data_IF_874091439296
#
_entry.id   IF_874091439296
#
_cell.length_a   1.000
_cell.length_b   1.000
_cell.length_c   1.000
_cell.angle_alpha   90.00
_cell.angle_beta   90.00
_cell.angle_gamma   90.00
#
_symmetry.space_group_name_H-M   'P 1'
#
loop_
_entity.id
_entity.type
_entity.pdbx_description
1 polymer ?
#
# COMPACT_ATOMS: atom_id res chain seq x y z
N UNK A 1 -7.31 -37.72 -7.47
CA UNK A 1 -8.83 -37.86 -7.43
C UNK A 1 -9.68 -36.51 -6.98
N UNK A 2 -10.91 -35.94 -7.31
CA UNK A 2 -11.61 -34.96 -6.98
C UNK A 2 -12.78 -35.45 -7.56
N UNK A 3 -13.76 -35.74 -6.95
CA UNK A 3 -15.15 -35.76 -7.05
C UNK A 3 -15.79 -34.58 -7.35
N UNK A 4 -16.49 -34.10 -8.38
CA UNK A 4 -17.52 -32.80 -8.84
C UNK A 4 -18.75 -33.51 -8.64
N UNK A 5 -19.23 -33.11 -8.48
CA UNK A 5 -21.13 -33.45 -8.24
C UNK A 5 -21.65 -31.98 -8.39
N UNK A 6 -22.86 -31.88 -9.62
CA UNK A 6 -23.53 -31.20 -9.64
C UNK A 6 -25.09 -31.16 -9.22
N UNK A 7 -26.00 -30.28 -9.36
CA UNK A 7 -27.33 -30.06 -9.89
C UNK A 7 -28.62 -30.32 -8.89
N UNK A 8 -29.65 -29.48 -9.18
CA UNK A 8 -30.96 -28.92 -9.40
C UNK A 8 -31.47 -29.68 -8.12
N UNK A 9 -32.96 -29.51 -7.73
CA UNK A 9 -33.95 -28.49 -8.01
C UNK A 9 -35.07 -28.64 -7.24
N UNK A 10 -35.89 -27.56 -7.13
CA UNK A 10 -37.35 -27.34 -7.20
C UNK A 10 -37.97 -26.10 -6.11
N UNK A 11 -38.31 -25.62 -7.69
CA UNK A 11 -39.75 -24.39 -7.31
C UNK A 11 -40.94 -24.87 -6.04
N UNK A 12 -41.66 -24.07 -5.57
CA UNK A 12 -42.83 -24.44 -4.95
C UNK A 12 -43.23 -22.75 -4.95
N UNK A 13 -44.31 -22.19 -5.69
CA UNK A 13 -45.26 -21.27 -5.49
C UNK A 13 -46.32 -21.98 -4.70
N UNK A 14 -46.99 -20.86 -3.19
CA UNK A 14 -48.24 -20.70 -3.29
C UNK A 14 -48.77 -19.22 -2.92
N UNK A 15 -49.76 -18.61 -3.66
CA UNK A 15 -50.48 -17.34 -3.15
C UNK A 15 -51.36 -17.69 -2.20
N UNK A 16 -51.77 -16.85 -1.51
CA UNK A 16 -52.51 -16.25 -0.74
C UNK A 16 -53.03 -15.23 -0.17
N UNK A 17 -53.84 -14.64 -1.27
CA UNK A 17 -54.91 -13.53 -0.99
C UNK A 17 -55.65 -13.58 0.44
N UNK A 18 -55.74 -12.15 1.07
CA UNK A 18 -56.47 -12.35 2.09
C UNK A 18 -57.24 -11.06 1.93
N UNK A 19 -58.84 -11.27 2.06
CA UNK A 19 -59.59 -9.76 2.13
C UNK A 19 -59.53 -8.78 3.30
N UNK A 20 -60.05 -7.76 2.63
CA UNK A 20 -60.50 -7.11 3.96
C UNK A 20 -61.62 -7.69 5.15
N UNK A 21 -61.89 -6.75 6.13
CA UNK A 21 -62.52 -7.01 7.24
C UNK A 21 -62.46 -5.62 7.98
N UNK A 22 -63.70 -5.18 7.96
CA UNK A 22 -64.18 -3.69 8.83
C UNK A 22 -64.88 -4.08 9.86
N UNK A 23 -63.76 -3.99 11.59
CA UNK A 23 -64.91 -4.18 12.68
C UNK A 23 -64.01 -3.29 13.54
N UNK A 24 -65.05 -2.64 14.50
CA UNK A 24 -64.44 -1.37 15.04
C UNK A 24 -65.00 -2.07 16.33
N UNK A 25 -64.38 -1.40 17.15
CA UNK A 25 -64.44 -1.04 19.00
C UNK A 25 -63.98 -2.38 19.69
N UNK A 26 -62.85 -2.13 20.19
CA UNK A 26 -62.40 -2.72 21.57
C UNK A 26 -61.28 -2.21 22.16
N UNK A 27 -61.51 -1.81 23.30
CA UNK A 27 -60.69 -1.06 24.08
C UNK A 27 -60.41 -2.12 25.30
N UNK A 28 -58.78 -2.40 25.48
CA UNK A 28 -58.28 -2.80 26.61
C UNK A 28 -57.44 -3.58 26.80
N UNK A 29 -56.29 -2.89 27.82
CA UNK A 29 -55.02 -3.75 28.04
C UNK A 29 -54.02 -3.71 27.19
N UNK A 30 -53.22 -2.25 27.78
CA UNK A 30 -51.56 -2.29 28.02
C UNK A 30 -50.77 -3.47 27.34
N UNK A 31 -49.77 -3.25 26.53
CA UNK A 31 -48.74 -4.18 25.91
C UNK A 31 -47.76 -3.14 25.18
N UNK A 32 -46.86 -1.93 25.62
CA UNK A 32 -46.07 -1.59 25.00
C UNK A 32 -45.25 -2.68 24.20
N UNK A 33 -45.50 -2.96 23.01
CA UNK A 33 -44.29 -3.35 22.25
C UNK A 33 -44.33 -2.58 20.09
N UNK A 34 -42.72 -2.06 20.95
CA UNK A 34 -42.23 -1.26 19.49
C UNK A 34 -41.77 -2.29 18.82
N UNK A 35 -42.24 -2.03 17.18
CA UNK A 35 -41.84 -2.98 16.23
C UNK A 35 -40.89 -2.24 15.93
N UNK A 36 -39.58 -2.37 16.42
CA UNK A 36 -38.36 -1.20 15.50
C UNK A 36 -37.14 -2.15 16.38
N UNK A 37 -37.03 -3.34 16.32
CA UNK A 37 -35.23 -4.68 16.50
C UNK A 37 -35.63 -5.36 15.95
N UNK A 38 -36.59 -6.33 15.01
CA UNK A 38 -36.39 -7.93 14.81
C UNK A 38 -35.98 -8.35 13.05
N UNK A 39 -36.07 -7.41 12.13
CA UNK A 39 -35.03 -7.36 10.89
C UNK A 39 -33.92 -7.36 10.24
N UNK A 40 -32.46 -7.56 11.56
CA UNK A 40 -31.26 -7.52 11.29
C UNK A 40 -30.67 -8.89 11.84
N UNK A 41 -31.48 -9.57 12.24
CA UNK A 41 -30.97 -11.01 12.71
C UNK A 41 -31.67 -12.28 11.99
N UNK A 42 -31.87 -12.06 10.64
CA UNK A 42 -31.31 -13.72 9.53
C UNK A 42 -30.51 -13.77 8.44
N UNK A 43 -29.62 -13.87 9.00
CA UNK A 43 -28.14 -14.72 7.70
C UNK A 43 -27.53 -15.26 8.79
N UNK A 44 -27.82 -16.40 9.24
CA UNK A 44 -27.41 -17.37 10.00
C UNK A 44 -26.86 -18.54 8.93
N UNK A 45 -26.07 -18.02 8.33
CA UNK A 45 -25.03 -19.39 7.92
C UNK A 45 -23.67 -18.64 7.85
N UNK A 46 -22.97 -20.03 7.80
CA UNK A 46 -20.96 -20.12 8.29
C UNK A 46 -20.59 -18.94 7.74
N UNK A 47 -20.89 -17.75 6.65
CA UNK A 47 -20.43 -17.28 5.88
C UNK A 47 -20.33 -15.71 6.67
N UNK A 48 -18.98 -14.87 6.01
CA UNK A 48 -18.98 -13.55 7.05
C UNK A 48 -20.77 -12.75 6.47
N UNK A 49 -20.36 -11.61 7.38
CA UNK A 49 -21.64 -10.88 7.02
C UNK A 49 -21.16 -9.93 6.45
N UNK A 50 -22.49 -9.46 5.61
CA UNK A 50 -22.24 -8.10 4.76
C UNK A 50 -20.88 -6.94 5.18
N UNK A 51 -21.01 -7.27 6.47
CA UNK A 51 -19.99 -5.89 7.25
C UNK A 51 -18.46 -6.17 7.26
N UNK A 52 -18.39 -7.47 7.67
CA UNK A 52 -17.35 -8.30 7.33
C UNK A 52 -16.67 -8.06 5.97
N UNK A 53 -17.12 -8.20 4.76
CA UNK A 53 -17.16 -8.03 3.71
C UNK A 53 -16.31 -6.78 3.37
N UNK A 54 -16.80 -6.03 3.68
CA UNK A 54 -16.80 -4.74 3.61
C UNK A 54 -15.50 -4.05 4.06
N UNK A 55 -15.50 -4.24 5.14
CA UNK A 55 -14.53 -3.99 6.14
C UNK A 55 -12.75 -5.13 5.53
N UNK A 56 -12.98 -5.80 5.26
CA UNK A 56 -12.21 -6.69 4.34
C UNK A 56 -11.51 -6.20 2.88
N UNK A 57 -12.53 -5.39 2.06
CA UNK A 57 -12.08 -4.63 0.67
C UNK A 57 -11.97 -3.52 1.46
N UNK A 58 -12.19 -2.79 2.12
CA UNK A 58 -11.54 -1.51 2.63
C UNK A 58 -9.87 -1.59 3.45
N UNK A 59 -9.79 -2.84 3.75
CA UNK A 59 -8.34 -3.05 3.94
C UNK A 59 -8.27 -3.41 3.18
N UNK A 60 -7.91 -4.09 1.73
CA UNK A 60 -7.70 -4.58 0.85
C UNK A 60 -7.56 -3.71 0.01
N UNK A 61 -8.18 -2.55 0.23
CA UNK A 61 -8.12 -1.44 -0.82
C UNK A 61 -7.29 -0.51 -0.33
N UNK A 62 -7.19 -0.34 0.34
CA UNK A 62 -6.03 0.50 1.21
C UNK A 62 -4.59 0.24 1.10
N UNK A 63 -4.55 -1.71 1.58
CA UNK A 63 -3.44 -1.57 1.40
C UNK A 63 -2.66 -1.65 0.06
N UNK A 64 -3.67 -2.10 -1.07
CA UNK A 64 -3.06 -1.73 -2.46
C UNK A 64 -3.05 -0.21 -2.40
N UNK A 65 -3.36 0.82 -2.12
CA UNK A 65 -2.98 2.41 -2.66
C UNK A 65 -1.61 2.21 -1.77
N UNK A 66 -1.39 2.08 -0.20
CA UNK A 66 0.32 1.84 -0.27
C UNK A 66 1.07 1.57 -0.89
N UNK A 67 0.82 0.32 -1.27
CA UNK A 67 1.77 -0.53 -2.15
C UNK A 67 1.87 0.07 -3.26
N UNK A 68 0.68 0.76 -4.06
CA UNK A 68 1.06 1.36 -5.28
C UNK A 68 1.93 2.88 -5.04
N UNK A 69 1.41 3.56 -4.26
CA UNK A 69 2.42 4.55 -3.67
C UNK A 69 3.81 4.48 -3.23
N UNK A 70 4.37 3.88 -3.28
CA UNK A 70 5.57 2.40 -3.27
C UNK A 70 6.19 2.12 -4.03
N UNK A 71 5.67 1.81 -4.78
CA UNK A 71 6.19 1.31 -6.47
C UNK A 71 6.60 2.26 -6.97
N UNK A 72 6.09 3.52 -7.18
CA UNK A 72 6.59 4.59 -7.44
C UNK A 72 8.22 5.28 -7.06
N UNK A 73 7.89 4.77 -5.78
CA UNK A 73 9.49 5.15 -5.20
C UNK A 73 10.77 3.91 -6.23
N UNK A 74 9.99 2.75 -6.48
CA UNK A 74 11.08 1.11 -7.50
C UNK A 74 11.04 1.92 -8.53
N UNK A 75 10.01 2.42 -8.78
CA UNK A 75 10.01 3.09 -10.52
C UNK A 75 11.24 4.41 -10.60
N UNK A 76 10.93 5.16 -9.41
CA UNK A 76 12.05 6.15 -9.59
C UNK A 76 13.59 5.79 -9.45
N UNK A 77 13.49 4.47 -8.71
CA UNK A 77 14.65 4.12 -8.58
C UNK A 77 15.13 3.14 -9.88
N UNK A 78 14.72 2.84 -10.44
CA UNK A 78 15.27 1.42 -11.06
C UNK A 78 15.56 2.50 -12.71
N UNK A 79 15.33 3.97 -12.43
CA UNK A 79 15.44 5.06 -13.51
C UNK A 79 16.64 6.09 -13.11
N UNK A 80 17.40 5.53 -11.76
CA UNK A 80 18.51 6.36 -11.05
C UNK A 80 20.06 6.63 -12.47
N UNK A 81 20.33 7.48 -12.75
CA UNK A 81 21.44 7.95 -13.47
C UNK A 81 22.75 7.16 -12.95
N UNK A 82 24.03 6.51 -13.84
CA UNK A 82 24.93 6.19 -13.30
C UNK A 82 26.10 6.96 -12.76
N UNK A 83 26.59 7.39 -11.79
CA UNK A 83 27.95 8.51 -11.69
C UNK A 83 28.67 8.33 -12.47
N UNK A 84 29.10 9.05 -13.13
CA UNK A 84 30.24 9.17 -14.19
C UNK A 84 31.70 9.72 -13.47
N UNK A 85 32.63 8.33 -13.14
CA UNK A 85 33.72 8.96 -12.26
C UNK A 85 34.90 9.18 -13.15
N UNK A 86 34.85 10.23 -14.28
CA UNK A 86 35.93 10.03 -15.20
C UNK A 86 36.38 11.66 -14.33
N UNK A 87 35.51 12.58 -13.86
CA UNK A 87 36.26 13.67 -13.34
C UNK A 87 35.54 14.27 -11.49
N UNK A 88 36.18 14.49 -10.49
CA UNK A 88 35.21 14.98 -9.48
C UNK A 88 34.11 15.57 -9.60
N UNK A 89 34.72 16.68 -10.99
CA UNK A 89 33.40 17.74 -11.05
C UNK A 89 31.70 16.85 -12.29
N UNK A 90 32.54 16.05 -13.02
CA UNK A 90 31.75 15.01 -13.68
C UNK A 90 31.26 14.21 -12.28
N UNK A 91 31.36 13.34 -11.36
CA UNK A 91 31.26 12.64 -10.55
C UNK A 91 30.43 13.49 -9.71
N UNK A 92 30.49 15.02 -9.16
CA UNK A 92 29.76 15.30 -8.11
C UNK A 92 28.65 15.63 -8.88
N UNK A 93 28.01 16.04 -10.31
CA UNK A 93 26.84 16.61 -11.18
C UNK A 93 26.05 15.09 -11.52
N UNK A 94 27.02 14.26 -11.68
CA UNK A 94 25.99 13.12 -11.87
C UNK A 94 25.77 12.88 -10.21
N UNK A 95 26.53 12.90 -9.52
CA UNK A 95 25.87 12.09 -8.10
C UNK A 95 24.48 13.53 -7.37
N UNK A 96 24.77 14.57 -8.42
CA UNK A 96 23.75 15.48 -7.72
C UNK A 96 22.43 15.20 -8.43
N UNK A 97 22.24 14.80 -9.95
CA UNK A 97 21.42 14.54 -10.75
C UNK A 97 20.35 13.14 -9.96
N UNK A 98 21.51 12.21 -9.76
CA UNK A 98 21.05 10.73 -8.78
C UNK A 98 20.11 11.43 -7.64
N UNK A 99 20.86 12.06 -6.87
CA UNK A 99 20.19 12.85 -5.73
C UNK A 99 18.95 13.17 -6.22
N UNK A 100 18.53 13.70 -7.03
CA UNK A 100 17.63 14.93 -7.81
C UNK A 100 16.28 13.33 -7.88
N UNK A 101 16.89 12.56 -8.91
CA UNK A 101 16.02 11.44 -9.09
C UNK A 101 15.06 10.80 -7.25
N UNK A 102 16.21 10.54 -7.01
CA UNK A 102 15.88 10.04 -5.61
C UNK A 102 15.15 11.28 -4.96
N UNK A 103 15.42 12.47 -4.60
CA UNK A 103 14.54 13.02 -3.64
C UNK A 103 12.80 13.14 -4.72
N UNK A 104 12.60 13.44 -5.87
CA UNK A 104 11.95 13.18 -6.99
C UNK A 104 10.80 12.13 -6.57
N UNK A 105 11.77 10.86 -6.08
CA UNK A 105 10.93 9.43 -6.03
C UNK A 105 10.26 9.31 -4.64
N UNK A 106 10.80 10.18 -3.53
CA UNK A 106 10.51 10.05 -2.30
C UNK A 106 9.64 10.90 -2.12
N UNK A 107 9.53 12.01 -2.80
CA UNK A 107 8.32 13.12 -2.86
C UNK A 107 7.14 12.63 -2.76
N UNK A 108 7.36 11.99 -4.51
CA UNK A 108 5.79 11.29 -4.71
C UNK A 108 5.53 10.42 -4.26
N UNK A 109 6.38 9.65 -3.70
CA UNK A 109 5.57 8.22 -2.56
C UNK A 109 5.31 9.01 -1.23
N UNK A 110 5.83 9.91 -0.22
CA UNK A 110 4.92 10.62 0.36
C UNK A 110 3.65 10.89 -0.03
N UNK A 111 4.09 12.00 -0.92
CA UNK A 111 2.33 12.57 -1.58
C UNK A 111 1.77 11.60 -1.50
N UNK A 112 1.69 10.32 -2.29
CA UNK A 112 0.93 9.28 -2.39
C UNK A 112 0.47 8.49 -1.25
N UNK A 113 1.17 8.46 -0.08
CA UNK A 113 0.96 8.03 0.89
C UNK A 113 -0.07 8.72 1.99
N UNK A 114 -0.07 10.16 1.85
CA UNK A 114 -0.65 11.48 2.32
C UNK A 114 -2.63 11.30 1.94
N UNK A 115 -2.24 11.21 0.67
CA UNK A 115 -3.39 10.92 -0.27
C UNK A 115 -4.23 9.84 -0.09
N UNK A 116 -3.70 8.75 0.46
CA UNK A 116 -4.37 7.53 1.23
C UNK A 116 -5.48 7.93 2.01
N UNK A 117 -7.02 7.67 1.93
CA UNK A 117 -7.92 7.72 3.05
C UNK A 117 -7.41 6.66 4.31
N UNK A 118 -8.03 7.36 5.59
CA UNK A 118 -7.76 7.06 6.77
C UNK A 118 -7.60 5.11 6.96
N UNK A 119 -6.55 4.82 7.32
CA UNK A 119 -6.50 3.38 7.36
C UNK A 119 -7.68 2.63 8.40
N UNK A 120 -8.84 1.50 7.35
CA UNK A 120 -9.43 1.14 8.28
C UNK A 120 -8.82 0.38 9.38
N UNK A 121 -7.63 0.24 9.76
CA UNK A 121 -7.01 -0.49 11.08
C UNK A 121 -6.10 0.82 11.76
N UNK A 122 -5.78 0.88 12.35
CA UNK A 122 -5.27 1.87 13.78
C UNK A 122 -3.91 1.27 13.64
N UNK A 123 -3.42 0.60 13.60
CA UNK A 123 -2.10 -0.83 13.49
C UNK A 123 -1.37 0.23 12.04
N UNK A 124 -2.46 -0.12 11.14
CA UNK A 124 -2.28 0.42 9.58
C UNK A 124 -1.85 1.64 9.39
N UNK A 125 -2.39 2.39 10.20
CA UNK A 125 -2.14 4.20 10.17
C UNK A 125 -0.85 3.98 11.03
N UNK A 126 -1.01 3.89 11.56
CA UNK A 126 0.67 3.99 12.53
C UNK A 126 1.83 3.44 11.34
N UNK A 127 1.35 2.19 10.94
CA UNK A 127 3.10 2.21 10.00
C UNK A 127 3.03 2.52 8.73
N UNK A 128 1.74 3.70 8.31
CA UNK A 128 2.34 4.63 7.25
C UNK A 128 2.62 5.84 7.68
N UNK A 129 2.37 6.15 9.03
CA UNK A 129 3.02 7.45 9.30
C UNK A 129 4.55 7.46 9.49
N UNK A 130 4.95 5.84 10.29
CA UNK A 130 6.07 5.73 9.99
C UNK A 130 6.94 5.54 8.93
N UNK A 131 6.28 4.92 7.75
CA UNK A 131 6.80 5.10 6.44
C UNK A 131 7.13 6.55 5.71
N UNK A 132 5.80 7.23 6.35
CA UNK A 132 6.05 8.68 5.85
C UNK A 132 7.19 9.47 6.65
N UNK A 133 7.13 9.34 7.75
CA UNK A 133 8.78 10.10 8.10
C UNK A 133 10.06 9.15 8.38
N UNK A 134 9.93 7.95 7.72
CA UNK A 134 11.22 7.32 7.42
C UNK A 134 11.76 7.56 6.29
N UNK A 135 10.50 8.03 4.72
CA UNK A 135 10.83 8.80 3.74
C UNK A 135 11.26 10.20 3.81
N UNK A 136 10.86 10.73 4.58
CA UNK A 136 10.84 12.71 4.30
C UNK A 136 12.38 12.10 5.29
N UNK A 137 12.86 11.68 6.21
CA UNK A 137 13.89 11.56 6.51
C UNK A 137 14.71 11.42 5.79
N UNK A 138 14.75 10.37 4.85
CA UNK A 138 15.73 10.41 3.60
C UNK A 138 16.02 11.36 2.96
N UNK A 139 14.61 11.98 2.63
CA UNK A 139 14.54 12.68 1.35
C UNK A 139 15.53 14.14 1.67
N UNK A 140 15.20 14.33 3.25
CA UNK A 140 15.70 15.46 3.68
C UNK A 140 17.70 15.17 3.43
N UNK A 141 17.70 14.26 3.89
CA UNK A 141 19.09 14.17 3.88
C UNK A 141 19.66 14.53 2.60
N UNK A 142 19.10 13.31 2.07
CA UNK A 142 19.43 13.92 0.08
C UNK A 142 19.40 15.19 -0.32
N UNK A 143 18.59 15.60 -0.07
CA UNK A 143 17.87 17.66 -0.28
C UNK A 143 20.06 17.88 0.16
N UNK A 144 19.99 17.57 1.43
CA UNK A 144 21.28 18.44 2.63
C UNK A 144 22.39 18.10 1.11
N UNK A 145 22.61 16.48 0.98
CA UNK A 145 24.08 15.76 0.21
C UNK A 145 23.96 17.03 -1.18
N UNK A 146 22.36 16.73 -1.83
CA UNK A 146 22.73 17.59 -3.42
C UNK A 146 22.75 19.09 -2.99
N UNK A 147 22.21 19.69 -2.12
CA UNK A 147 23.12 21.26 -1.55
C UNK A 147 24.43 21.09 -1.37
N UNK A 148 25.24 20.42 -1.37
CA UNK A 148 26.41 20.42 -0.62
C UNK A 148 27.57 20.14 -2.04
N UNK A 149 26.83 19.48 -3.15
CA UNK A 149 27.30 19.19 -4.38
C UNK A 149 27.39 20.13 -5.52
N UNK A 150 25.92 20.82 -5.32
CA UNK A 150 25.74 21.83 -6.32
C UNK A 150 26.25 23.42 -5.55
N UNK A 151 26.59 23.13 -4.45
CA UNK A 151 27.82 24.44 -4.27
C UNK A 151 28.91 24.33 -3.98
N UNK A 152 29.72 23.01 -4.62
CA UNK A 152 31.11 22.80 -4.82
C UNK A 152 31.52 23.64 -5.68
N UNK A 153 32.25 23.94 -5.53
CA UNK A 153 33.80 24.86 -6.49
C UNK A 153 35.03 24.50 -6.80
N UNK A 154 35.78 23.75 -7.66
CA UNK A 154 36.82 23.44 -7.87
C UNK A 154 36.81 21.65 -7.45
N UNK A 155 37.89 21.08 -7.91
CA UNK A 155 38.10 19.71 -8.00
C UNK A 155 38.20 19.22 -6.20
N UNK A 156 38.99 20.00 -5.89
CA UNK A 156 39.01 19.38 -4.12
C UNK A 156 37.76 19.69 -3.18
N UNK A 157 36.68 20.89 -3.46
CA UNK A 157 36.00 20.95 -3.13
C UNK A 157 34.68 19.84 -3.60
N UNK A 158 34.41 19.21 -5.22
CA UNK A 158 34.18 18.25 -5.49
C UNK A 158 34.52 17.04 -4.94
N UNK A 159 35.60 17.00 -4.77
CA UNK A 159 35.91 15.21 -3.95
C UNK A 159 35.71 15.44 -2.62
N UNK A 160 35.45 16.48 -1.97
CA UNK A 160 35.32 16.45 -0.35
C UNK A 160 33.68 16.20 -0.77
N UNK A 161 32.77 16.90 -1.45
CA UNK A 161 31.28 16.53 -1.59
C UNK A 161 30.65 15.32 -2.05
N UNK A 162 31.53 14.49 -2.82
CA UNK A 162 30.69 13.55 -3.08
C UNK A 162 30.61 12.30 -1.94
N UNK A 163 31.51 12.33 -0.93
CA UNK A 163 30.95 11.87 0.51
C UNK A 163 29.98 12.21 0.73
N UNK A 164 29.47 13.20 0.68
CA UNK A 164 27.56 12.99 1.59
C UNK A 164 26.89 12.36 0.96
N UNK A 165 26.71 12.31 -0.53
CA UNK A 165 25.89 11.19 -1.48
C UNK A 165 25.70 9.61 -0.29
N UNK A 166 26.75 9.80 -0.17
CA UNK A 166 26.78 7.87 0.61
C UNK A 166 25.50 7.61 1.49
N UNK A 167 25.32 8.52 2.57
CA UNK A 167 24.33 8.27 3.36
C UNK A 167 23.60 8.22 3.00
N UNK A 168 22.86 9.21 2.42
CA UNK A 168 21.05 9.15 1.53
C UNK A 168 21.23 7.48 0.56
N UNK A 169 22.38 7.37 -0.17
CA UNK A 169 22.02 5.92 -0.41
C UNK A 169 22.21 4.78 0.18
N UNK A 170 22.44 4.54 1.05
CA UNK A 170 22.62 3.56 2.16
C UNK A 170 21.31 3.43 2.87
N UNK A 171 21.02 4.50 3.40
CA UNK A 171 19.75 4.52 3.80
C UNK A 171 18.42 4.15 3.09
N UNK A 172 18.34 4.49 1.65
CA UNK A 172 18.01 4.17 0.80
C UNK A 172 17.67 2.69 0.42
N UNK A 173 19.33 1.77 0.14
CA UNK A 173 19.44 0.85 0.05
C UNK A 173 18.78 -0.24 1.23
N UNK A 174 18.74 0.48 2.61
CA UNK A 174 18.45 -0.61 3.55
C UNK A 174 16.59 -0.48 3.62
N UNK A 175 16.05 -0.01 3.07
CA UNK A 175 14.60 0.34 3.01
C UNK A 175 13.58 -0.95 2.75
N UNK A 176 12.77 -1.25 3.55
CA UNK A 176 11.85 -2.20 3.93
C UNK A 176 10.15 -1.37 3.48
N UNK A 177 9.52 -1.16 2.28
CA UNK A 177 8.82 -0.62 1.89
C UNK A 177 7.80 -1.32 2.69
N UNK A 178 7.64 -2.37 2.99
CA UNK A 178 6.82 -3.41 3.32
C UNK A 178 6.89 -3.70 5.02
N UNK A 179 8.02 -2.66 5.85
CA UNK A 179 8.07 -2.84 7.13
C UNK A 179 6.43 -2.59 8.11
N UNK A 180 6.53 -3.57 9.20
CA UNK A 180 5.16 -3.87 9.76
C UNK A 180 4.15 -4.39 9.16
N UNK A 181 3.98 -4.89 7.86
CA UNK A 181 2.99 -5.34 7.68
C UNK A 181 2.79 -6.66 7.89
N UNK A 182 4.13 -7.41 8.03
CA UNK A 182 3.94 -9.13 8.61
C UNK A 182 3.39 -8.66 10.03
N UNK A 183 3.61 -8.00 10.38
CA UNK A 183 3.31 -8.18 12.28
C UNK A 183 1.49 -8.06 12.39
N UNK A 184 0.85 -7.43 11.07
CA UNK A 184 -0.51 -7.27 11.50
C UNK A 184 -1.53 -8.11 10.26
N UNK A 185 -1.88 -9.34 10.53
CA UNK A 185 -2.47 -10.38 9.78
C UNK A 185 -3.45 -9.92 8.69
N UNK A 186 -4.39 -9.24 9.23
CA UNK A 186 -5.05 -8.39 7.48
C UNK A 186 -4.53 -7.49 7.04
N UNK A 187 -3.40 -7.22 7.42
CA UNK A 187 -2.71 -6.30 5.92
C UNK A 187 -1.64 -7.83 5.39
N UNK A 188 -1.10 -8.48 5.89
CA UNK A 188 -0.71 -9.65 5.25
C UNK A 188 -1.37 -10.32 4.22
N UNK A 189 -2.71 -10.83 4.70
CA UNK A 189 -4.02 -11.35 3.75
C UNK A 189 -4.64 -10.53 2.81
N UNK A 190 -4.07 -9.16 3.00
CA UNK A 190 -4.62 -7.89 2.19
C UNK A 190 -3.40 -7.73 0.83
N UNK A 191 -2.42 -7.78 1.16
CA UNK A 191 -0.92 -7.97 0.42
C UNK A 191 -1.21 -9.00 -0.61
N UNK A 192 -2.08 -10.48 -0.46
CA UNK A 192 -2.37 -10.98 -1.24
C UNK A 192 -3.16 -10.76 -2.43
N UNK A 193 -4.52 -10.00 -1.86
CA UNK A 193 -5.24 -9.58 -3.01
C UNK A 193 -4.99 -8.81 -3.65
N UNK A 194 -4.15 -7.89 -2.76
CA UNK A 194 -3.95 -6.44 -4.06
C UNK A 194 -3.00 -5.78 -4.88
N UNK A 195 -3.67 -5.58 -6.05
CA UNK A 195 -2.79 -5.94 -7.45
C UNK A 195 -1.07 -5.52 -7.53
N UNK A 196 -1.27 -3.98 -6.53
CA UNK A 196 -0.32 -3.31 -6.97
C UNK A 196 0.83 -3.77 -5.28
N UNK A 197 0.31 -4.11 -4.38
CA UNK A 197 1.30 -5.07 -3.91
C UNK A 197 1.97 -6.61 -4.07
N UNK A 198 1.32 -7.08 -5.18
CA UNK A 198 1.71 -8.22 -6.09
C UNK A 198 3.05 -8.07 -6.99
N UNK A 199 2.90 -6.83 -7.59
CA UNK A 199 3.39 -6.28 -9.10
C UNK A 199 4.99 -5.93 -8.06
N UNK A 200 4.99 -5.49 -6.52
CA UNK A 200 5.72 -4.68 -6.23
C UNK A 200 6.67 -6.16 -5.29
N UNK A 201 6.02 -7.29 -5.51
CA UNK A 201 6.61 -8.42 -4.18
C UNK A 201 7.35 -9.07 -5.85
N UNK A 202 7.05 -8.56 -7.22
CA UNK A 202 7.33 -9.29 -8.16
C UNK A 202 8.73 -9.02 -9.01
N UNK A 203 8.88 -7.48 -8.52
CA UNK A 203 9.92 -6.49 -9.18
C UNK A 203 10.92 -6.77 -7.64
N UNK A 204 10.42 -7.35 -6.48
CA UNK A 204 11.61 -7.79 -5.47
C UNK A 204 12.51 -8.73 -5.83
N UNK A 205 11.42 -9.76 -6.40
CA UNK A 205 12.17 -10.85 -6.42
C UNK A 205 12.78 -11.73 -8.29
N UNK A 206 13.00 -10.59 -9.02
CA UNK A 206 13.44 -10.79 -10.19
C UNK A 206 15.00 -11.41 -9.97
N UNK A 207 15.17 -12.83 -10.66
CA UNK A 207 16.68 -12.99 -10.80
C UNK A 207 17.77 -12.35 -11.15
N UNK A 208 18.14 -11.60 -10.59
CA UNK A 208 19.33 -10.67 -11.37
C UNK A 208 20.63 -12.05 -11.67
N UNK A 209 20.43 -12.61 -12.81
CA UNK A 209 21.54 -13.28 -13.94
C UNK A 209 21.01 -13.01 -15.31
N UNK A 210 22.48 -12.55 -15.50
CA UNK A 210 24.17 -12.70 -15.67
C UNK A 210 24.94 -12.19 -15.46
N UNK A 211 26.06 -12.49 -14.90
CA UNK A 211 27.37 -11.63 -14.81
C UNK A 211 27.98 -12.16 -16.35
N UNK A 212 27.86 -11.48 -17.39
CA UNK A 212 29.40 -11.41 -18.35
C UNK A 212 30.40 -12.12 -17.70
N UNK A 213 30.66 -13.27 -17.79
CA UNK A 213 32.07 -13.99 -17.74
C UNK A 213 31.60 -15.21 -18.38
N UNK A 214 32.12 -15.83 -19.93
CA UNK A 214 33.44 -15.64 -20.73
C UNK A 214 33.57 -16.11 -21.65
N UNK A 215 34.14 -15.76 -22.67
CA UNK A 215 34.61 -16.39 -24.06
C UNK A 215 35.54 -15.96 -24.62
N UNK A 216 36.91 -16.06 -24.21
CA UNK A 216 38.15 -15.97 -24.83
C UNK A 216 38.36 -16.80 -26.38
#
# INVERSE_FOLDING_TARGET
MRPRISVLAAMTMALGLGLAGCGQDGRGQQGTVQPGAEQQQRAEGPGMTEREIRHEDAITTWTDGYCAATTELVTAFSAMPAIDPSTPEQASRTSSELLGVMIGGLDRTVGGLDQLEPAPLAEAETVKNEAVATFTGIRDRAVGAKQQLDAASGEEAHRAAITAVRAPLEDVGKLNLLAGFDEIPALRDAMVRAPSCQKLAAEDSSPKIDNGQSGG
#
